data_IF_919337303049
#
_entry.id   IF_919337303049
#
_cell.length_a   1.000
_cell.length_b   1.000
_cell.length_c   1.000
_cell.angle_alpha   90.00
_cell.angle_beta   90.00
_cell.angle_gamma   90.00
#
_symmetry.space_group_name_H-M   'P 1'
#
loop_
_entity.id
_entity.type
_entity.pdbx_description
1 polymer ?
#
# COMPACT_ATOMS: atom_id res chain seq x y z
N UNK A 1 8.96 -15.33 25.64
CA UNK A 1 9.23 -14.38 26.48
C UNK A 1 10.89 -14.13 25.67
N UNK A 2 11.31 -13.74 24.29
CA UNK A 2 12.58 -13.73 24.26
C UNK A 2 13.46 -12.64 24.26
N UNK A 3 14.13 -12.21 24.93
CA UNK A 3 15.12 -10.63 25.09
C UNK A 3 15.77 -11.22 24.05
N UNK A 4 15.83 -9.99 23.50
CA UNK A 4 17.19 -8.87 22.70
C UNK A 4 17.89 -8.30 23.25
N UNK A 5 19.08 -8.67 23.41
CA UNK A 5 20.47 -8.48 23.89
C UNK A 5 20.93 -7.14 23.02
N UNK A 6 20.43 -5.94 22.80
CA UNK A 6 21.32 -5.19 21.99
C UNK A 6 22.44 -4.85 23.35
N UNK A 7 23.58 -5.78 23.56
CA UNK A 7 24.48 -4.99 24.36
C UNK A 7 25.94 -4.22 22.87
N UNK A 8 25.35 -2.84 23.18
CA UNK A 8 26.20 -2.01 22.78
C UNK A 8 27.77 -1.66 23.18
N UNK A 9 28.69 -2.73 21.73
CA UNK A 9 30.21 -2.83 21.98
C UNK A 9 30.37 -3.21 20.69
N UNK A 10 30.97 -2.81 19.82
CA UNK A 10 32.11 -3.03 18.71
C UNK A 10 32.70 -4.71 18.48
N UNK A 11 31.68 -5.23 18.18
CA UNK A 11 31.74 -6.65 17.96
C UNK A 11 31.60 -7.15 16.60
N UNK A 12 32.57 -8.32 16.12
CA UNK A 12 32.36 -8.83 15.09
C UNK A 12 30.92 -9.18 14.50
N UNK A 13 31.39 -9.12 13.02
CA UNK A 13 29.87 -9.32 12.20
C UNK A 13 29.84 -10.98 12.38
N UNK A 14 28.92 -11.45 13.08
CA UNK A 14 28.34 -12.94 13.13
C UNK A 14 27.61 -13.27 11.49
N UNK A 15 28.34 -14.07 11.18
CA UNK A 15 27.51 -14.43 9.96
C UNK A 15 26.28 -14.88 10.44
N UNK A 16 24.95 -14.48 9.68
CA UNK A 16 23.29 -15.06 9.96
C UNK A 16 23.68 -16.30 9.02
N UNK A 17 23.31 -17.28 9.48
CA UNK A 17 22.68 -19.05 9.19
C UNK A 17 21.07 -18.26 9.16
N UNK A 18 20.53 -17.89 8.03
CA UNK A 18 19.18 -17.86 7.99
C UNK A 18 18.12 -18.48 9.08
N UNK A 19 18.05 -17.42 10.14
CA UNK A 19 16.88 -18.13 11.05
C UNK A 19 15.53 -18.03 10.09
N UNK A 20 14.66 -19.30 9.85
CA UNK A 20 13.62 -19.32 9.31
C UNK A 20 12.37 -18.20 9.74
N UNK A 21 12.54 -17.18 10.92
CA UNK A 21 11.83 -16.40 10.96
C UNK A 21 11.96 -14.99 11.04
N UNK A 22 11.92 -14.44 9.70
CA UNK A 22 12.06 -12.84 10.05
C UNK A 22 11.41 -11.99 11.23
N UNK A 23 12.23 -11.50 11.77
CA UNK A 23 10.95 -10.41 12.98
C UNK A 23 11.45 -9.22 11.97
N UNK A 24 9.79 -8.65 11.94
CA UNK A 24 9.75 -7.46 11.07
C UNK A 24 10.31 -6.42 10.95
N UNK A 25 10.62 -6.25 12.62
CA UNK A 25 11.45 -5.26 12.67
C UNK A 25 13.20 -5.05 11.70
N UNK A 26 13.68 -6.52 11.75
CA UNK A 26 15.25 -6.68 11.62
C UNK A 26 15.04 -6.93 9.98
N UNK A 27 13.81 -6.92 9.11
CA UNK A 27 13.35 -7.14 8.14
C UNK A 27 13.97 -5.49 6.99
N UNK A 28 13.46 -4.09 7.93
CA UNK A 28 13.63 -3.39 7.91
C UNK A 28 14.55 -2.37 8.48
N UNK A 29 15.13 -2.57 9.04
CA UNK A 29 16.36 -1.99 9.95
C UNK A 29 16.79 -2.81 10.22
N UNK A 30 18.48 -2.14 9.86
CA UNK A 30 19.77 -3.14 10.55
C UNK A 30 19.75 -3.08 12.00
N UNK A 31 19.59 -3.94 12.86
CA UNK A 31 20.44 -3.93 14.12
C UNK A 31 21.35 -3.54 14.49
N UNK A 32 22.68 -3.85 13.31
CA UNK A 32 23.52 -3.57 13.90
C UNK A 32 24.47 -1.73 13.64
N UNK A 33 23.49 -1.10 12.52
CA UNK A 33 22.89 0.47 12.00
C UNK A 33 22.25 1.22 12.52
N UNK A 34 22.13 0.63 14.05
CA UNK A 34 20.77 1.57 14.34
C UNK A 34 21.08 3.26 14.40
N UNK A 35 20.66 3.72 13.09
CA UNK A 35 20.73 5.27 13.84
C UNK A 35 18.72 5.46 13.96
N UNK A 36 18.61 6.89 14.38
CA UNK A 36 17.67 7.46 14.38
C UNK A 36 17.01 8.03 12.67
N UNK A 37 16.02 8.24 11.97
CA UNK A 37 15.56 7.99 11.51
C UNK A 37 15.21 9.75 11.47
N UNK A 38 16.12 10.64 10.91
CA UNK A 38 16.28 12.06 11.51
C UNK A 38 15.27 13.07 10.54
N UNK A 39 14.18 13.58 11.32
CA UNK A 39 14.09 14.42 10.45
C UNK A 39 14.71 15.89 10.03
N UNK A 40 14.43 15.96 8.78
CA UNK A 40 15.36 16.88 7.84
C UNK A 40 15.07 18.24 8.74
N UNK A 41 16.22 18.95 8.67
CA UNK A 41 16.26 20.38 9.46
C UNK A 41 15.69 21.23 9.42
N UNK A 42 15.12 21.89 10.01
CA UNK A 42 14.09 22.82 10.37
C UNK A 42 12.58 22.07 10.36
N UNK A 43 12.68 21.30 9.88
CA UNK A 43 11.27 20.31 9.92
C UNK A 43 10.61 19.82 11.22
N UNK A 44 9.44 20.38 11.47
CA UNK A 44 8.66 20.09 12.99
C UNK A 44 7.34 18.79 12.42
N UNK A 45 7.23 18.31 11.08
CA UNK A 45 6.35 17.52 10.81
C UNK A 45 6.90 15.64 10.50
N UNK A 46 6.13 14.81 11.59
CA UNK A 46 6.24 13.57 10.81
C UNK A 46 6.71 12.86 10.01
N UNK A 47 7.63 12.75 9.86
CA UNK A 47 7.33 12.24 8.13
C UNK A 47 8.75 12.79 6.81
N UNK A 48 9.10 14.37 6.82
CA UNK A 48 10.20 14.42 6.40
C UNK A 48 11.71 13.64 6.54
N UNK A 49 11.80 13.40 5.91
CA UNK A 49 12.90 12.45 5.83
C UNK A 49 14.58 13.56 5.30
N UNK A 50 15.45 13.11 6.11
CA UNK A 50 16.83 13.50 5.69
C UNK A 50 17.12 11.98 5.88
N UNK A 51 16.98 12.08 3.97
CA UNK A 51 17.63 10.17 4.09
C UNK A 51 19.09 9.84 3.72
N UNK A 52 19.88 10.82 4.19
CA UNK A 52 21.00 10.35 4.66
C UNK A 52 21.40 10.24 6.11
N UNK A 53 20.51 10.00 6.82
CA UNK A 53 20.28 9.54 7.77
C UNK A 53 18.80 8.64 8.15
N UNK A 54 18.73 8.17 7.33
CA UNK A 54 17.96 6.86 6.75
C UNK A 54 17.93 5.57 7.75
N UNK A 55 16.99 5.24 8.97
CA UNK A 55 17.24 3.89 8.97
C UNK A 55 16.91 2.60 8.89
N UNK A 56 16.79 2.93 7.65
CA UNK A 56 16.42 1.43 6.57
C UNK A 56 17.47 0.86 5.93
N UNK A 57 17.54 -0.13 6.00
CA UNK A 57 18.36 -1.47 4.85
C UNK A 57 17.80 -2.05 4.09
N UNK A 58 17.78 -2.10 3.32
CA UNK A 58 17.33 -2.65 1.69
C UNK A 58 17.54 -4.35 2.56
N UNK A 59 16.61 -5.66 2.59
CA UNK A 59 16.86 -6.94 2.89
C UNK A 59 17.80 -7.57 2.12
N UNK A 60 17.98 -7.25 0.80
CA UNK A 60 18.51 -7.45 0.11
C UNK A 60 20.33 -6.79 0.51
N UNK A 61 20.49 -5.73 1.10
CA UNK A 61 21.86 -5.03 1.10
C UNK A 61 21.30 -4.25 2.61
N UNK A 62 21.55 -5.67 3.67
CA UNK A 62 21.51 -5.44 5.10
C UNK A 62 22.28 -4.44 5.99
N UNK A 63 23.63 -4.89 5.14
CA UNK A 63 24.68 -3.94 5.65
C UNK A 63 25.18 -2.96 5.47
N UNK A 64 24.40 -1.88 4.53
CA UNK A 64 24.04 -0.89 4.22
C UNK A 64 22.79 0.12 4.47
N UNK A 65 22.98 1.45 4.99
CA UNK A 65 21.76 1.82 4.95
C UNK A 65 21.55 2.67 3.77
N UNK A 66 19.88 2.49 3.17
CA UNK A 66 19.22 3.11 2.28
C UNK A 66 18.74 4.19 2.45
N UNK A 67 19.67 5.07 1.69
CA UNK A 67 19.40 6.62 1.38
C UNK A 67 19.38 6.76 -0.31
N UNK A 68 17.47 6.58 -0.33
CA UNK A 68 16.97 7.26 -1.47
C UNK A 68 15.51 7.81 -1.16
N UNK A 69 15.01 8.79 -2.06
CA UNK A 69 14.27 9.73 -2.35
C UNK A 69 13.32 9.24 -3.74
N UNK A 70 12.02 8.90 -3.21
CA UNK A 70 11.27 8.68 -4.35
C UNK A 70 11.26 9.24 -5.95
N UNK A 71 11.70 10.65 -5.72
CA UNK A 71 12.63 11.46 -6.71
C UNK A 71 13.47 11.21 -7.11
N UNK A 72 14.33 10.18 -6.47
CA UNK A 72 15.20 9.35 -7.41
C UNK A 72 14.42 7.89 -8.75
N UNK A 73 13.56 8.08 -8.47
CA UNK A 73 13.09 6.19 -9.19
C UNK A 73 11.55 7.34 -10.25
N UNK A 74 10.88 8.54 -9.51
CA UNK A 74 10.17 8.75 -10.44
C UNK A 74 10.02 10.25 -10.52
N UNK A 75 9.78 10.98 -11.35
CA UNK A 75 9.14 12.72 -11.25
C UNK A 75 7.66 12.85 -11.50
N UNK A 76 6.96 11.76 -11.59
CA UNK A 76 5.74 11.57 -11.38
C UNK A 76 5.36 11.32 -10.24
N UNK A 77 5.08 11.10 -9.17
CA UNK A 77 5.20 10.74 -7.51
C UNK A 77 4.17 11.86 -7.27
N UNK A 78 3.16 11.87 -6.91
CA UNK A 78 1.81 12.64 -5.98
C UNK A 78 1.37 11.88 -4.76
N UNK A 79 2.34 12.92 -3.86
CA UNK A 79 1.57 12.65 -2.61
C UNK A 79 0.15 12.79 -2.00
N UNK A 80 -0.02 12.24 -0.95
CA UNK A 80 -1.84 12.40 -1.09
C UNK A 80 -1.77 14.07 0.06
N UNK A 81 -2.97 14.53 0.15
CA UNK A 81 -2.80 15.43 1.13
C UNK A 81 -2.36 15.30 2.87
N UNK A 82 -2.46 15.88 3.53
CA UNK A 82 -2.32 15.43 4.50
C UNK A 82 -3.15 15.57 5.60
N UNK A 83 -3.10 14.80 7.12
CA UNK A 83 -4.03 14.61 7.67
C UNK A 83 -5.09 15.92 7.71
N UNK A 84 -6.27 16.24 7.69
CA UNK A 84 -6.93 17.13 8.09
C UNK A 84 -6.76 18.52 7.10
N UNK A 85 -6.08 18.01 6.00
CA UNK A 85 -6.19 19.19 4.77
C UNK A 85 -6.30 19.07 3.80
N UNK A 86 -6.56 19.76 2.22
CA UNK A 86 -6.87 19.94 1.19
C UNK A 86 -5.65 20.71 -0.01
N UNK A 87 -4.38 21.28 0.66
CA UNK A 87 -3.90 22.16 0.10
C UNK A 87 -2.12 22.03 0.57
N UNK A 88 -2.19 20.79 1.88
CA UNK A 88 -0.91 19.98 2.06
C UNK A 88 -0.82 19.31 1.80
N UNK A 89 0.51 18.28 2.08
CA UNK A 89 0.98 16.98 1.36
C UNK A 89 1.71 16.27 2.68
N UNK A 90 1.74 15.31 2.55
CA UNK A 90 2.62 13.81 3.26
C UNK A 90 3.98 14.25 2.44
N UNK A 91 5.20 13.54 3.33
CA UNK A 91 4.61 13.38 4.51
C UNK A 91 5.33 14.78 5.78
N UNK A 92 5.13 16.00 5.43
CA UNK A 92 5.55 17.07 5.98
C UNK A 92 4.66 18.27 6.19
N UNK A 93 3.41 17.51 5.72
CA UNK A 93 2.74 19.10 5.92
C UNK A 93 2.48 20.16 5.17
N UNK A 94 3.58 20.24 4.33
CA UNK A 94 3.69 21.39 3.19
C UNK A 94 3.40 21.21 2.33
N UNK A 95 2.94 22.71 1.70
CA UNK A 95 3.43 22.93 0.14
C UNK A 95 4.40 22.30 -0.70
N UNK A 96 4.54 22.18 -2.06
CA UNK A 96 5.60 22.05 -2.81
C UNK A 96 5.92 20.24 -2.89
N UNK A 97 7.70 20.60 -3.09
CA UNK A 97 7.62 18.64 -3.90
C UNK A 97 7.93 17.93 -2.05
N UNK A 98 7.21 16.66 -3.16
CA UNK A 98 7.26 16.00 -1.47
C UNK A 98 7.88 14.77 -2.44
N UNK A 99 8.76 14.72 -3.73
CA UNK A 99 8.85 13.35 -3.97
C UNK A 99 10.34 13.15 -3.55
N UNK A 100 11.30 14.64 -3.08
CA UNK A 100 12.51 14.70 -2.40
C UNK A 100 12.33 14.61 -0.85
N UNK A 101 11.14 14.46 -0.34
CA UNK A 101 11.12 14.49 1.18
C UNK A 101 10.57 13.30 1.42
N UNK A 102 10.17 12.55 0.66
CA UNK A 102 9.71 10.90 0.58
C UNK A 102 10.51 9.69 0.51
N UNK A 103 10.81 9.17 1.05
CA UNK A 103 11.83 8.02 0.81
C UNK A 103 11.28 7.14 -0.32
N UNK A 104 12.28 6.83 -0.88
CA UNK A 104 11.86 5.27 -2.04
C UNK A 104 11.58 3.89 -1.55
N UNK A 105 10.16 3.77 -1.00
CA UNK A 105 8.92 3.04 -0.72
C UNK A 105 8.95 1.86 -1.74
N UNK A 106 9.17 2.89 -2.68
CA UNK A 106 8.51 1.45 -3.47
C UNK A 106 9.98 0.63 -3.96
N UNK A 107 11.02 1.28 -4.52
CA UNK A 107 12.27 0.23 -4.24
C UNK A 107 12.34 -0.70 -3.13
N UNK A 108 12.32 -0.09 -1.53
CA UNK A 108 12.51 -0.49 -0.57
C UNK A 108 11.37 -2.01 -0.30
N UNK A 109 10.21 -1.71 -0.16
CA UNK A 109 8.85 -2.99 -0.39
C UNK A 109 9.38 -3.55 -1.37
N UNK A 110 10.02 -3.52 -2.86
CA UNK A 110 9.80 -4.72 -3.96
C UNK A 110 11.03 -5.11 -3.36
N UNK A 111 11.87 -4.74 -2.95
CA UNK A 111 13.14 -5.56 -2.88
C UNK A 111 12.51 -7.11 -2.20
N UNK A 112 12.04 -7.20 -1.42
CA UNK A 112 10.78 -8.42 -1.00
C UNK A 112 9.92 -8.69 -1.59
N UNK A 113 9.13 -7.65 -2.10
CA UNK A 113 7.55 -7.93 -2.22
C UNK A 113 7.77 -7.67 -3.88
N UNK A 114 8.16 -8.55 -4.63
CA UNK A 114 8.58 -8.94 -6.46
C UNK A 114 7.91 -9.71 -6.76
N UNK A 115 7.84 -10.05 -8.02
CA UNK A 115 7.43 -11.04 -8.73
C UNK A 115 7.96 -12.26 -8.64
N UNK A 116 9.13 -12.52 -8.20
CA UNK A 116 10.16 -13.72 -7.83
C UNK A 116 10.43 -14.28 -6.43
N UNK A 117 10.28 -12.92 -5.88
CA UNK A 117 9.98 -14.05 -4.08
C UNK A 117 8.39 -14.23 -3.97
N UNK A 118 8.58 -15.53 -3.25
CA UNK A 118 7.92 -15.98 -2.56
C UNK A 118 7.73 -15.99 -1.17
N UNK A 119 7.18 -14.65 -0.60
CA UNK A 119 6.65 -14.74 1.10
C UNK A 119 5.50 -15.72 1.87
N UNK A 120 6.05 -16.73 2.74
CA UNK A 120 4.93 -17.05 3.68
C UNK A 120 4.41 -16.14 4.84
N UNK A 121 3.49 -15.71 4.68
CA UNK A 121 2.76 -14.96 6.01
C UNK A 121 2.22 -15.95 7.07
N UNK A 122 2.78 -16.03 8.16
CA UNK A 122 2.60 -16.85 9.47
C UNK A 122 0.97 -16.62 10.10
N UNK A 123 0.71 -15.15 9.78
CA UNK A 123 0.08 -14.33 10.26
C UNK A 123 -1.41 -14.57 9.33
N UNK A 124 -1.11 -14.59 8.20
CA UNK A 124 -2.46 -14.68 6.86
C UNK A 124 -2.76 -16.38 6.47
N UNK A 125 -1.56 -17.26 7.31
CA UNK A 125 -1.69 -18.49 6.55
C UNK A 125 -1.46 -18.86 5.31
N UNK A 126 -0.71 -18.38 4.35
CA UNK A 126 -0.51 -18.11 3.17
C UNK A 126 0.51 -17.59 2.33
N UNK A 127 0.81 -17.53 1.26
CA UNK A 127 1.84 -16.75 0.93
C UNK A 127 1.00 -15.56 0.32
N UNK A 128 2.06 -14.64 0.58
CA UNK A 128 1.62 -13.36 0.22
C UNK A 128 1.65 -12.79 -1.20
N UNK A 129 0.77 -11.91 -2.01
CA UNK A 129 0.70 -11.83 -2.84
C UNK A 129 1.77 -10.76 -3.73
N UNK A 130 1.99 -11.16 -4.83
CA UNK A 130 3.43 -10.61 -5.24
C UNK A 130 3.21 -8.97 -6.16
N UNK A 131 3.35 -8.21 -5.90
CA UNK A 131 3.23 -6.79 -6.70
C UNK A 131 4.67 -6.94 -7.92
N UNK A 132 3.83 -6.35 -8.98
CA UNK A 132 4.86 -5.79 -9.80
C UNK A 132 4.70 -4.18 -9.89
N UNK A 133 5.11 -3.88 -9.37
CA UNK A 133 4.79 -2.38 -9.34
C UNK A 133 5.05 -1.52 -10.34
N UNK A 134 6.07 -2.47 -11.21
CA UNK A 134 6.19 -1.56 -12.79
C UNK A 134 5.24 -1.63 -13.72
N UNK A 135 4.68 -2.58 -13.15
CA UNK A 135 3.19 -2.65 -14.53
C UNK A 135 1.45 -2.69 -13.78
N UNK A 136 1.78 -2.20 -12.25
CA UNK A 136 0.92 -2.02 -11.89
C UNK A 136 0.18 -0.83 -11.58
N UNK A 137 -1.22 -0.07 -12.11
CA UNK A 137 -1.64 1.35 -11.93
C UNK A 137 -1.22 1.85 -11.00
N UNK A 138 -1.07 1.84 -10.18
CA UNK A 138 -0.76 2.39 -8.86
C UNK A 138 0.94 2.66 -8.97
N UNK A 139 1.48 1.51 -9.67
CA UNK A 139 3.22 1.91 -10.08
C UNK A 139 3.18 2.91 -11.52
N UNK A 140 3.98 1.92 -12.15
CA UNK A 140 4.09 2.52 -13.35
C UNK A 140 3.53 1.97 -14.41
N UNK A 141 2.70 1.09 -14.38
CA UNK A 141 1.65 0.86 -15.42
C UNK A 141 0.68 2.13 -15.67
N UNK A 142 0.30 2.35 -16.60
CA UNK A 142 -0.78 3.04 -17.43
C UNK A 142 -2.19 2.63 -17.10
N UNK A 143 -2.90 3.69 -16.97
CA UNK A 143 -4.03 3.59 -16.54
C UNK A 143 -4.89 2.99 -17.95
N UNK A 144 -5.74 1.82 -17.70
CA UNK A 144 -6.23 0.91 -18.49
C UNK A 144 -7.58 2.55 -19.31
N UNK A 145 -8.02 3.08 -18.49
CA UNK A 145 -8.94 4.53 -18.92
C UNK A 145 -9.24 5.42 -18.31
N UNK A 146 -9.52 6.52 -18.74
CA UNK A 146 -9.78 7.79 -17.81
C UNK A 146 -10.31 7.67 -16.31
N UNK A 147 -9.90 8.15 -15.26
CA UNK A 147 -10.35 8.08 -14.20
C UNK A 147 -10.66 9.13 -13.73
N UNK A 148 -11.87 8.97 -13.13
CA UNK A 148 -11.80 9.87 -12.36
C UNK A 148 -11.56 10.40 -10.48
N UNK A 149 -10.77 11.34 -10.41
CA UNK A 149 -9.88 11.23 -9.47
C UNK A 149 -10.24 12.40 -8.43
N UNK A 150 -9.78 12.45 -7.05
CA UNK A 150 -9.87 13.32 -6.32
C UNK A 150 -8.81 14.10 -5.81
N UNK A 151 -8.68 15.55 -5.70
CA UNK A 151 -7.64 16.03 -5.68
C UNK A 151 -6.50 15.34 -4.06
N UNK A 152 -4.94 15.13 -4.56
CA UNK A 152 -4.20 16.09 -5.37
C UNK A 152 -4.28 15.42 -7.04
N UNK A 153 -4.65 14.54 -6.97
CA UNK A 153 -4.55 13.69 -8.23
C UNK A 153 -5.53 14.19 -9.24
N UNK A 154 -6.66 14.41 -9.20
CA UNK A 154 -7.65 15.08 -10.17
C UNK A 154 -7.22 16.44 -11.46
N UNK A 155 -6.14 16.83 -11.21
CA UNK A 155 -5.20 17.88 -11.75
C UNK A 155 -4.18 17.18 -12.59
N UNK A 156 -4.23 16.06 -12.58
CA UNK A 156 -2.71 15.06 -13.18
C UNK A 156 -3.10 15.05 -14.64
N UNK A 157 -1.72 15.67 -15.55
CA UNK A 157 -1.67 15.64 -17.16
C UNK A 157 -1.06 14.22 -17.05
N UNK A 158 -0.47 13.51 -16.53
CA UNK A 158 -0.04 12.68 -16.64
C UNK A 158 -0.16 11.43 -15.67
N UNK A 159 0.25 10.27 -15.52
CA UNK A 159 -0.14 9.33 -14.75
C UNK A 159 0.78 9.19 -13.64
N UNK A 160 0.03 9.53 -12.67
CA UNK A 160 0.42 9.39 -11.04
C UNK A 160 1.06 8.38 -10.40
N UNK A 161 2.44 8.49 -9.74
CA UNK A 161 2.69 7.22 -8.84
C UNK A 161 2.28 7.58 -7.34
N UNK A 162 2.04 6.66 -6.89
CA UNK A 162 1.86 5.74 -5.07
C UNK A 162 2.87 5.71 -4.95
N UNK A 163 3.17 5.88 -3.39
CA UNK A 163 4.66 5.12 -2.76
C UNK A 163 4.05 4.25 -1.47
N UNK A 164 4.67 3.25 -1.86
CA UNK A 164 3.84 1.92 -0.65
C UNK A 164 2.88 2.44 0.41
N UNK A 165 3.82 2.84 1.12
CA UNK A 165 3.21 3.95 2.65
C UNK A 165 2.26 4.78 2.13
N UNK A 166 1.48 5.32 1.23
CA UNK A 166 0.67 6.12 1.11
C UNK A 166 -0.59 5.51 1.35
N UNK A 167 -0.69 4.13 1.28
CA UNK A 167 -1.46 2.84 1.37
C UNK A 167 -1.72 2.19 2.91
N UNK A 168 -0.29 2.10 3.32
CA UNK A 168 0.22 0.65 4.45
C UNK A 168 1.48 1.46 5.69
N UNK A 169 0.90 0.76 6.18
CA UNK A 169 1.30 1.93 8.01
C UNK A 169 2.25 0.28 8.14
N UNK A 170 3.67 0.05 8.21
CA UNK A 170 4.28 -0.80 8.30
C UNK A 170 4.41 -1.24 10.04
N UNK A 171 4.86 -0.27 10.41
CA UNK A 171 4.31 -0.51 12.12
C UNK A 171 3.32 -0.35 13.28
N UNK A 172 2.10 -1.48 12.12
CA UNK A 172 1.17 -1.83 12.90
C UNK A 172 -0.06 -1.27 12.52
N UNK A 173 -0.83 -1.23 11.42
CA UNK A 173 -2.49 -0.94 11.56
C UNK A 173 -3.09 -2.26 12.05
N UNK A 174 -3.95 -2.31 12.52
CA UNK A 174 -5.43 -3.16 13.20
C UNK A 174 -5.45 -3.94 11.51
N UNK A 175 -5.56 -3.23 10.48
CA UNK A 175 -5.57 -4.20 9.54
C UNK A 175 -4.86 -5.26 8.98
N UNK A 176 -5.03 -6.41 8.68
CA UNK A 176 -4.27 -7.36 8.68
C UNK A 176 -3.58 -7.26 7.69
N UNK A 177 -3.46 -6.15 6.30
CA UNK A 177 -2.81 -5.91 5.37
C UNK A 177 -2.46 -4.63 5.56
N UNK A 178 -2.49 -4.14 6.73
CA UNK A 178 -1.58 -2.79 6.66
C UNK A 178 -2.04 -1.71 6.53
N UNK A 179 -3.48 -1.60 5.67
CA UNK A 179 -3.82 -0.47 5.51
C UNK A 179 -4.10 0.74 6.49
N UNK A 180 -3.73 1.87 5.81
CA UNK A 180 -3.83 3.19 7.06
C UNK A 180 -4.92 3.48 7.60
N UNK A 181 -5.02 4.10 8.77
CA UNK A 181 -6.36 4.34 9.03
C UNK A 181 -6.50 5.69 8.40
N UNK A 182 -5.79 6.79 7.92
CA UNK A 182 -6.28 7.52 6.91
C UNK A 182 -4.98 7.97 5.76
N UNK A 183 -6.09 8.23 4.72
CA UNK A 183 -5.06 8.55 3.50
C UNK A 183 -5.69 9.85 2.83
N UNK A 184 -5.14 10.35 2.55
CA UNK A 184 -5.36 11.63 1.15
C UNK A 184 -6.48 12.41 2.60
N UNK A 185 -6.28 12.75 3.48
CA UNK A 185 -6.72 13.87 4.44
C UNK A 185 -7.37 13.70 5.33
N UNK A 186 -8.01 12.70 4.89
CA UNK A 186 -9.39 12.06 5.57
C UNK A 186 -8.93 10.75 6.24
N UNK A 187 -9.80 10.14 7.24
CA UNK A 187 -9.58 8.78 7.84
C UNK A 187 -10.83 7.50 7.34
N UNK A 188 -10.20 6.86 6.80
CA UNK A 188 -10.63 5.54 6.41
C UNK A 188 -11.68 4.93 7.15
N UNK A 189 -11.83 4.54 8.09
CA UNK A 189 -13.12 4.44 9.54
C UNK A 189 -12.19 4.43 10.78
N UNK A 190 -13.23 4.54 11.75
CA UNK A 190 -12.32 4.55 12.87
C UNK A 190 -12.72 3.01 13.56
N UNK A 191 -13.25 1.99 12.73
CA UNK A 191 -13.58 0.42 12.82
C UNK A 191 -13.07 -0.52 12.04
N UNK A 192 -11.27 -0.16 11.68
CA UNK A 192 -11.00 -1.11 11.04
C UNK A 192 -10.35 -2.50 11.83
N UNK A 193 -11.86 -3.13 11.93
CA UNK A 193 -11.47 -4.37 12.39
C UNK A 193 -11.23 -5.24 11.68
N UNK A 194 -10.22 -6.39 12.08
CA UNK A 194 -9.56 -7.60 11.54
C UNK A 194 -10.08 -8.20 10.42
N UNK A 195 -11.28 -8.24 9.67
CA UNK A 195 -12.05 -8.74 8.79
C UNK A 195 -11.74 -8.54 7.64
N UNK A 196 -11.50 -9.53 6.96
CA UNK A 196 -11.51 -10.60 6.90
C UNK A 196 -10.35 -11.46 6.22
N UNK A 197 -9.47 -12.23 7.17
CA UNK A 197 -9.27 -13.38 6.42
C UNK A 197 -9.68 -14.60 5.85
N UNK A 198 -9.86 -14.21 4.37
CA UNK A 198 -10.96 -14.72 3.24
C UNK A 198 -9.82 -15.93 2.25
N UNK A 199 -9.89 -16.89 2.62
CA UNK A 199 -9.66 -17.96 1.62
C UNK A 199 -9.78 -17.34 0.32
N UNK A 200 -8.52 -17.67 -0.43
CA UNK A 200 -8.27 -17.37 -1.44
C UNK A 200 -9.57 -17.97 -2.46
N UNK A 201 -9.70 -18.09 -3.67
CA UNK A 201 -10.63 -18.43 -4.46
C UNK A 201 -9.46 -19.61 -4.96
N UNK A 202 -10.51 -20.81 -4.36
CA UNK A 202 -9.68 -21.92 -5.04
C UNK A 202 -9.91 -22.17 -6.77
N UNK A 203 -8.81 -22.10 -7.39
CA UNK A 203 -8.49 -21.99 -8.65
C UNK A 203 -9.32 -21.80 -9.40
N UNK A 204 -10.30 -20.88 -10.38
CA UNK A 204 -11.22 -20.61 -10.94
C UNK A 204 -12.47 -20.53 -10.04
N UNK A 205 -12.69 -20.22 -9.17
CA UNK A 205 -14.26 -19.91 -8.61
C UNK A 205 -14.14 -18.53 -7.84
N UNK A 206 -14.95 -18.03 -8.29
CA UNK A 206 -15.75 -16.84 -7.59
C UNK A 206 -15.66 -16.97 -6.10
N UNK A 207 -15.00 -15.99 -5.38
CA UNK A 207 -15.01 -15.90 -3.94
C UNK A 207 -16.18 -16.30 -3.03
N UNK A 208 -15.94 -17.16 -2.08
CA UNK A 208 -17.11 -17.58 -1.36
C UNK A 208 -17.98 -16.33 -0.99
N UNK A 209 -18.89 -15.60 -0.75
CA UNK A 209 -19.63 -15.04 -0.12
C UNK A 209 -19.79 -15.20 1.12
N UNK A 210 -18.82 -13.43 1.90
CA UNK A 210 -18.72 -13.67 3.72
C UNK A 210 -20.35 -13.90 3.98
N UNK A 211 -20.96 -14.27 5.30
CA UNK A 211 -21.55 -14.03 5.95
C UNK A 211 -21.79 -13.34 6.57
N UNK A 212 -20.73 -12.03 6.72
CA UNK A 212 -20.51 -10.91 7.47
C UNK A 212 -20.69 -9.69 6.79
N UNK A 213 -21.61 -8.93 7.28
CA UNK A 213 -22.10 -7.75 6.92
C UNK A 213 -21.28 -6.76 6.76
N UNK A 214 -19.95 -6.53 6.44
CA UNK A 214 -19.28 -5.33 7.02
C UNK A 214 -18.10 -5.75 5.26
N UNK A 215 -18.37 -6.62 4.69
CA UNK A 215 -17.38 -6.74 3.35
C UNK A 215 -16.14 -6.10 2.63
N UNK A 216 -15.26 -6.13 3.74
CA UNK A 216 -14.54 -5.26 3.33
C UNK A 216 -14.32 -4.03 3.00
N UNK A 217 -15.67 -2.88 3.28
CA UNK A 217 -15.96 -2.24 2.88
C UNK A 217 -14.59 -1.11 3.42
N UNK A 218 -13.57 -1.41 3.94
CA UNK A 218 -12.42 -0.50 4.31
C UNK A 218 -11.55 -0.38 3.18
N UNK A 219 -11.57 -1.28 2.48
CA UNK A 219 -10.85 -1.19 1.01
C UNK A 219 -11.84 -0.22 0.08
N UNK A 220 -13.06 -0.21 0.15
CA UNK A 220 -13.95 0.35 -0.76
C UNK A 220 -13.70 2.48 0.00
N UNK A 221 -13.56 2.20 0.71
CA UNK A 221 -13.27 3.43 1.04
C UNK A 221 -12.15 4.07 1.32
N UNK A 222 -11.01 3.68 1.53
CA UNK A 222 -9.52 3.59 0.81
C UNK A 222 -9.67 3.94 -0.60
N UNK A 223 -10.50 3.52 -1.29
CA UNK A 223 -10.40 3.41 -3.00
C UNK A 223 -11.04 5.32 -2.80
N UNK A 224 -11.98 5.18 -1.92
CA UNK A 224 -13.15 6.39 -2.24
C UNK A 224 -12.35 7.78 -1.62
N UNK A 225 -11.16 7.30 -1.06
CA UNK A 225 -9.45 8.92 -0.62
C UNK A 225 -9.54 9.71 -2.02
N UNK A 226 -9.45 8.15 -2.91
CA UNK A 226 -8.77 8.85 -4.20
C UNK A 226 -9.41 9.20 -5.61
N UNK A 227 -10.77 8.03 -5.80
CA UNK A 227 -11.32 8.06 -6.33
C UNK A 227 -12.43 8.44 -6.07
N UNK A 228 -12.95 9.15 -7.42
CA UNK A 228 -14.23 9.50 -7.22
C UNK A 228 -15.74 8.59 -8.50
N UNK A 229 -16.71 8.90 -8.56
CA UNK A 229 -17.79 8.36 -9.67
C UNK A 229 -17.90 8.99 -10.66
N UNK A 230 -17.77 9.17 -11.98
CA UNK A 230 -17.51 9.88 -13.23
C UNK A 230 -18.70 11.10 -13.05
N UNK A 231 -19.56 11.38 -11.92
CA UNK A 231 -20.49 12.05 -11.93
C UNK A 231 -20.30 13.21 -10.91
N UNK A 232 -18.97 12.73 -10.22
CA UNK A 232 -18.42 13.76 -9.46
C UNK A 232 -19.06 12.96 -7.72
N UNK A 233 -19.87 12.07 -8.31
CA UNK A 233 -20.51 11.46 -6.66
C UNK A 233 -19.23 10.53 -6.13
N UNK A 234 -19.63 10.76 -4.59
CA UNK A 234 -19.34 9.32 -3.99
C UNK A 234 -19.13 7.57 -3.29
N UNK A 235 -20.57 7.61 -4.14
CA UNK A 235 -20.65 6.41 -3.64
C UNK A 235 -19.95 5.49 -4.28
N UNK A 236 -19.76 4.23 -3.44
CA UNK A 236 -18.96 3.07 -4.05
C UNK A 236 -19.44 2.52 -5.62
N UNK A 237 -20.68 2.60 -5.67
CA UNK A 237 -21.63 2.00 -7.08
C UNK A 237 -21.11 3.10 -8.00
N UNK A 238 -21.03 4.22 -7.89
CA UNK A 238 -20.49 4.58 -9.14
C UNK A 238 -18.78 4.87 -9.78
N UNK A 239 -18.54 4.37 -8.61
CA UNK A 239 -16.77 3.95 -8.98
C UNK A 239 -16.94 2.45 -9.69
N UNK A 240 -17.46 1.77 -9.25
CA UNK A 240 -17.51 0.22 -9.22
C UNK A 240 -19.00 -0.27 -10.22
N UNK A 241 -19.33 0.22 -10.48
CA UNK A 241 -21.19 -0.29 -11.59
C UNK A 241 -20.93 1.02 -13.10
N UNK A 242 -20.31 1.81 -13.02
CA UNK A 242 -20.36 2.96 -13.91
C UNK A 242 -19.23 3.39 -14.26
N UNK A 243 -18.63 3.63 -15.77
CA UNK A 243 -18.57 3.32 -16.75
C UNK A 243 -17.62 2.46 -17.63
N UNK A 244 -16.58 2.50 -16.24
CA UNK A 244 -14.89 1.74 -16.74
C UNK A 244 -14.80 0.79 -16.60
N UNK A 245 -16.08 -0.16 -15.41
CA UNK A 245 -15.81 -1.59 -15.20
C UNK A 245 -16.61 -2.16 -15.58
N UNK A 246 -17.18 -2.09 -16.83
CA UNK A 246 -17.38 -3.05 -17.81
C UNK A 246 -18.81 -3.73 -17.33
N UNK A 247 -19.02 -4.17 -16.13
CA UNK A 247 -19.62 -4.96 -15.48
C UNK A 247 -20.92 -5.14 -15.83
N UNK A 248 -21.46 -5.79 -16.72
CA UNK A 248 -23.12 -6.22 -16.96
C UNK A 248 -23.68 -6.15 -15.91
N UNK A 249 -24.81 -4.78 -16.17
CA UNK A 249 -25.74 -4.89 -14.87
C UNK A 249 -26.61 -6.25 -14.86
N UNK A 250 -26.56 -7.10 -15.43
CA UNK A 250 -27.27 -8.56 -15.60
C UNK A 250 -26.54 -9.53 -14.89
N UNK A 251 -25.62 -9.09 -14.42
CA UNK A 251 -24.14 -10.27 -13.14
C UNK A 251 -24.46 -9.65 -11.57
N UNK A 252 -25.75 -9.17 -11.62
CA UNK A 252 -25.51 -8.67 -9.97
C UNK A 252 -25.22 -9.98 -9.05
N UNK A 253 -26.17 -11.14 -9.41
CA UNK A 253 -26.06 -12.29 -8.56
C UNK A 253 -24.15 -13.00 -8.49
N UNK A 254 -23.91 -12.21 -9.60
CA UNK A 254 -22.13 -12.95 -9.50
C UNK A 254 -21.04 -12.32 -8.55
N UNK A 255 -21.43 -10.98 -8.30
CA UNK A 255 -20.63 -10.14 -7.64
C UNK A 255 -21.71 -10.02 -5.94
N UNK A 256 -22.48 -10.15 -6.15
CA UNK A 256 -23.77 -10.06 -4.60
C UNK A 256 -24.47 -10.83 -4.47
N UNK A 257 -24.21 -11.93 -3.24
CA UNK A 257 -24.76 -12.98 -2.66
C UNK A 257 -26.28 -12.16 -1.75
N UNK A 258 -27.26 -12.79 -1.99
CA UNK A 258 -28.49 -12.34 -1.05
C UNK A 258 -28.69 -10.91 -0.77
N UNK A 259 -27.97 -10.06 -1.79
CA UNK A 259 -27.98 -8.69 -1.67
C UNK A 259 -27.15 -7.94 -1.57
N UNK A 260 -25.89 -8.47 -0.46
CA UNK A 260 -24.55 -8.19 -0.28
C UNK A 260 -23.48 -8.57 -0.96
N UNK A 261 -22.42 -7.52 -1.44
CA UNK A 261 -21.62 -7.35 -2.03
C UNK A 261 -20.25 -8.78 -1.46
N UNK A 262 -19.98 -9.17 -2.55
CA UNK A 262 -18.45 -9.94 -2.21
C UNK A 262 -17.17 -9.28 -1.49
N UNK A 263 -16.26 -9.71 -1.23
CA UNK A 263 -15.11 -9.03 -0.87
C UNK A 263 -14.39 -8.26 -1.52
N UNK A 264 -13.74 -6.85 -1.43
CA UNK A 264 -13.71 -6.07 -2.53
C UNK A 264 -12.11 -7.05 -3.29
N UNK A 265 -11.11 -7.68 -1.85
CA UNK A 265 -10.00 -7.78 -1.81
C UNK A 265 -10.00 -9.17 -2.52
N UNK A 266 -11.07 -10.11 -3.14
CA UNK A 266 -11.59 -10.88 -4.21
C UNK A 266 -10.84 -10.66 -5.53
N UNK A 267 -10.87 -9.23 -6.04
CA UNK A 267 -10.68 -8.30 -7.07
C UNK A 267 -9.82 -7.92 -7.40
N UNK A 268 -9.85 -6.91 -6.08
CA UNK A 268 -8.74 -5.76 -6.22
C UNK A 268 -7.67 -5.86 -5.61
N UNK A 269 -6.57 -6.94 -5.42
CA UNK A 269 -5.61 -6.55 -5.22
C UNK A 269 -3.93 -6.63 -6.17
N UNK A 270 -2.90 -6.98 -5.21
CA UNK A 270 -1.77 -6.25 -6.27
C UNK A 270 -1.85 -7.65 -6.89
N UNK A 271 -1.02 -7.55 -8.34
CA UNK A 271 -1.38 -8.70 -9.33
C UNK A 271 -2.83 -9.29 -9.97
N UNK A 272 -3.39 -8.77 -9.33
CA UNK A 272 -5.24 -9.01 -10.22
C UNK A 272 -5.24 -8.77 -11.08
N UNK A 273 -6.32 -9.17 -11.70
CA UNK A 273 -7.15 -8.81 -13.45
C UNK A 273 -8.50 -8.79 -13.06
N UNK A 274 -9.36 -8.05 -13.99
CA UNK A 274 -10.70 -8.12 -13.98
C UNK A 274 -11.06 -9.33 -14.12
N UNK A 275 -12.07 -10.13 -13.57
CA UNK A 275 -12.54 -10.97 -13.66
C UNK A 275 -13.03 -11.46 -15.12
N UNK A 276 -13.96 -10.38 -15.68
CA UNK A 276 -14.42 -10.25 -16.28
C UNK A 276 -13.86 -9.76 -17.70
N UNK A 277 -12.48 -8.81 -17.60
CA UNK A 277 -12.09 -8.41 -18.47
C UNK A 277 -10.29 -9.00 -17.82
N UNK A 278 -9.79 -10.59 -18.35
CA UNK A 278 -8.23 -10.18 -17.87
C UNK A 278 -6.83 -9.48 -18.99
N UNK A 279 -7.44 -8.88 -19.34
CA UNK A 279 -6.58 -7.99 -19.98
C UNK A 279 -6.58 -6.52 -19.16
N UNK A 280 -7.49 -6.47 -18.34
CA UNK A 280 -7.37 -5.17 -17.33
C UNK A 280 -7.08 -4.97 -15.69
N UNK A 281 -6.09 -4.72 -15.20
CA UNK A 281 -5.83 -5.14 -14.15
C UNK A 281 -6.29 -4.21 -12.97
N UNK A 282 -6.56 -4.45 -11.94
CA UNK A 282 -7.30 -3.61 -10.82
C UNK A 282 -6.65 -2.96 -10.32
N UNK A 283 -4.93 -3.01 -9.92
CA UNK A 283 -4.23 -2.18 -9.54
C UNK A 283 -3.03 -1.76 -10.18
#
# INVERSE_FOLDING_TARGET
MFSFFVTGQKGTLLSFTPLKIIVPCDACHNPHLVQKHLRRSGSTAPGTIDTSQSALSLPSNHGNLFVSTISNTTSNYQAPYWFGSTSSYEPDGSTGDQASKTTDYPTFCTDCHNTQNTIYSTSLGRNLRQIDWSNEKHGFGAADEILSLRGPYSNATDNKVLSCLDCHEPHGSPNVTLLRPAVNGEEISPEITATALEALPSSGGYCSPISSTNGNKDLGLLCMRCHTGDNGGNAWSEIHHFPDTNYPRQSCGNCHYSGNPINCSCCHFHGSVDPFNSTRRTF
#
